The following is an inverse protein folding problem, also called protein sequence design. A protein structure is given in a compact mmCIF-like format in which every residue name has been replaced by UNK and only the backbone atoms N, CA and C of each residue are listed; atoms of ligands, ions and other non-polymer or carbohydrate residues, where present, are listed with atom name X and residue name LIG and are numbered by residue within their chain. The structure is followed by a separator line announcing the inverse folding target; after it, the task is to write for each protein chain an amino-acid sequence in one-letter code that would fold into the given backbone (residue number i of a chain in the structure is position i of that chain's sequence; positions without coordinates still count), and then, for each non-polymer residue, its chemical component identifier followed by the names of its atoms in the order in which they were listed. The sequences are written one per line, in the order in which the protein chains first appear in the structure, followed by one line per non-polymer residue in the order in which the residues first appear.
data_IF_915839414890
#
_entry.id   IF_915839414890
#
_cell.length_a   1.000
_cell.length_b   1.000
_cell.length_c   1.000
_cell.angle_alpha   90.00
_cell.angle_beta   90.00
_cell.angle_gamma   90.00
#
_symmetry.space_group_name_H-M   'P 1'
#
loop_
_entity.id
_entity.type
_entity.pdbx_description
1 polymer ?
#
# COMPACT_ATOMS: atom_id res chain seq x y z
N UNK A 1 -4.73 -10.68 -27.90
CA UNK A 1 -5.09 -9.53 -27.21
C UNK A 1 -6.86 -9.67 -26.35
N UNK A 2 -6.84 -9.15 -25.41
CA UNK A 2 -8.02 -9.62 -24.97
C UNK A 2 -8.84 -7.96 -24.92
N UNK A 3 -10.19 -8.86 -25.59
CA UNK A 3 -11.19 -7.44 -26.09
C UNK A 3 -12.01 -6.95 -24.44
N UNK A 4 -12.47 -5.83 -24.85
CA UNK A 4 -13.00 -5.17 -23.85
C UNK A 4 -13.64 -5.84 -22.60
N UNK A 5 -14.82 -6.46 -23.08
CA UNK A 5 -15.35 -7.51 -22.28
C UNK A 5 -14.77 -8.72 -21.42
N UNK A 6 -13.57 -9.41 -22.33
CA UNK A 6 -12.34 -9.98 -21.19
C UNK A 6 -11.75 -9.35 -20.36
N UNK A 7 -11.48 -8.14 -20.54
CA UNK A 7 -10.72 -7.05 -19.44
C UNK A 7 -11.20 -6.80 -18.23
N UNK A 8 -13.09 -6.46 -18.82
CA UNK A 8 -13.50 -5.70 -18.22
C UNK A 8 -13.66 -7.11 -16.99
N UNK A 9 -13.79 -8.26 -17.61
CA UNK A 9 -14.23 -9.40 -16.45
C UNK A 9 -12.92 -9.67 -15.88
N UNK A 10 -11.88 -9.78 -16.39
CA UNK A 10 -10.49 -10.50 -16.01
C UNK A 10 -10.28 -9.63 -14.95
N UNK A 11 -10.23 -8.00 -14.71
CA UNK A 11 -10.08 -6.77 -14.06
C UNK A 11 -11.30 -6.98 -12.44
N UNK A 12 -12.70 -7.35 -12.94
CA UNK A 12 -13.21 -7.50 -12.08
C UNK A 12 -13.60 -9.27 -10.82
N UNK A 13 -12.84 -9.81 -11.45
CA UNK A 13 -12.21 -11.04 -11.18
C UNK A 13 -11.59 -11.63 -10.49
N UNK A 14 -9.92 -10.24 -10.69
CA UNK A 14 -9.03 -10.24 -9.93
C UNK A 14 -9.43 -9.17 -8.86
N UNK A 15 -10.37 -8.60 -8.37
CA UNK A 15 -10.41 -7.73 -7.29
C UNK A 15 -12.11 -7.94 -6.63
N UNK A 16 -12.24 -9.23 -6.81
CA UNK A 16 -13.72 -9.88 -6.44
C UNK A 16 -14.15 -9.75 -5.19
N UNK A 17 -12.93 -10.11 -4.32
CA UNK A 17 -12.80 -10.24 -3.06
C UNK A 17 -12.53 -8.76 -2.07
N UNK A 18 -12.46 -7.20 -2.56
CA UNK A 18 -12.32 -6.01 -2.31
C UNK A 18 -13.44 -6.13 -1.17
N UNK A 19 -12.98 -5.54 -0.27
CA UNK A 19 -14.03 -5.28 1.19
C UNK A 19 -15.48 -6.15 0.87
N UNK A 20 -15.06 -7.73 0.39
CA UNK A 20 -16.13 -8.63 0.87
C UNK A 20 -16.67 -8.55 2.15
N UNK A 21 -18.01 -8.43 2.08
CA UNK A 21 -19.10 -7.68 3.42
C UNK A 21 -19.20 -6.75 3.43
N UNK A 22 -18.56 -5.86 3.34
CA UNK A 22 -18.58 -4.44 3.49
C UNK A 22 -19.21 -3.60 1.87
N UNK A 23 -19.04 -4.23 1.18
CA UNK A 23 -19.61 -3.61 0.04
C UNK A 23 -20.12 -4.46 -1.11
N UNK A 24 -20.96 -3.84 -2.25
CA UNK A 24 -20.69 -4.70 -3.32
C UNK A 24 -19.56 -5.60 -4.09
N UNK A 25 -20.06 -6.56 -4.00
CA UNK A 25 -18.42 -7.77 -4.78
C UNK A 25 -18.64 -6.70 -6.05
N UNK A 26 -17.63 -6.44 -6.85
CA UNK A 26 -16.90 -5.74 -7.68
C UNK A 26 -17.54 -6.55 -9.15
N UNK A 27 -18.25 -5.90 -10.33
CA UNK A 27 -18.31 -6.81 -11.67
C UNK A 27 -18.09 -5.85 -13.23
N UNK A 28 -17.95 -6.52 -13.97
CA UNK A 28 -17.73 -6.00 -14.95
C UNK A 28 -18.09 -4.15 -15.66
N UNK A 29 -19.38 -4.12 -15.04
CA UNK A 29 -20.35 -2.96 -15.27
C UNK A 29 -19.53 -2.34 -14.26
N UNK A 30 -19.10 -2.32 -13.01
CA UNK A 30 -18.59 -1.39 -12.34
C UNK A 30 -17.41 -0.63 -12.90
N UNK A 31 -16.18 -2.15 -13.77
CA UNK A 31 -15.04 -1.45 -14.01
C UNK A 31 -15.61 -0.74 -15.45
N UNK A 32 -16.15 -0.85 -15.77
CA UNK A 32 -16.83 -0.35 -17.02
C UNK A 32 -17.15 0.79 -16.60
N UNK A 33 -17.72 1.24 -15.63
CA UNK A 33 -18.50 2.71 -15.07
C UNK A 33 -17.27 3.27 -14.83
N UNK A 34 -16.04 2.80 -14.32
CA UNK A 34 -14.81 3.20 -13.74
C UNK A 34 -14.09 3.89 -15.14
N UNK A 35 -13.66 2.99 -16.04
CA UNK A 35 -13.36 3.26 -17.24
C UNK A 35 -13.43 4.22 -18.16
N UNK A 36 -15.23 4.12 -18.39
CA UNK A 36 -16.20 5.50 -19.00
C UNK A 36 -15.55 7.00 -18.86
N UNK A 37 -14.53 7.23 -17.65
CA UNK A 37 -14.51 8.46 -17.16
C UNK A 37 -12.92 8.79 -17.44
N UNK A 38 -12.31 8.21 -18.74
CA UNK A 38 -11.21 8.52 -19.18
C UNK A 38 -11.29 8.50 -21.05
N UNK A 39 -11.01 9.13 -21.48
CA UNK A 39 -11.35 9.30 -23.51
C UNK A 39 -11.31 8.00 -23.65
N UNK A 40 -11.80 7.61 -25.02
CA UNK A 40 -12.95 6.34 -25.43
C UNK A 40 -11.50 5.94 -26.06
N UNK A 41 -10.75 6.93 -26.80
CA UNK A 41 -9.26 5.98 -27.04
C UNK A 41 -8.58 5.20 -26.62
N UNK A 42 -8.60 6.15 -25.17
CA UNK A 42 -7.28 5.80 -23.88
C UNK A 42 -7.63 4.29 -23.84
N UNK A 43 -9.71 3.89 -23.02
CA UNK A 43 -10.16 3.17 -22.45
C UNK A 43 -8.87 1.47 -22.41
N UNK A 44 -9.21 1.07 -23.14
CA UNK A 44 -8.91 0.36 -24.21
C UNK A 44 -6.83 -0.39 -23.93
N UNK A 45 -6.06 1.01 -24.07
CA UNK A 45 -4.83 0.70 -23.77
C UNK A 45 -5.38 0.21 -21.96
N UNK A 46 -5.66 1.44 -21.50
CA UNK A 46 -5.82 1.09 -19.86
C UNK A 46 -6.15 0.53 -19.37
N UNK A 47 -7.70 -0.04 -19.27
CA UNK A 47 -7.65 -1.68 -19.06
C UNK A 47 -6.54 -2.53 -19.14
N UNK A 48 -5.89 -2.64 -20.21
CA UNK A 48 -5.26 -3.49 -20.89
C UNK A 48 -4.11 -3.56 -19.60
N UNK A 49 -3.25 -2.57 -19.23
CA UNK A 49 -2.33 -2.25 -18.61
C UNK A 49 -2.53 -2.57 -17.11
N UNK A 50 -3.98 -2.24 -17.05
CA UNK A 50 -4.05 -2.07 -15.67
C UNK A 50 -4.62 -3.65 -14.70
N UNK A 51 -5.21 -4.46 -15.81
CA UNK A 51 -5.67 -5.60 -15.87
C UNK A 51 -4.12 -6.50 -15.58
N UNK A 52 -3.03 -6.10 -16.28
CA UNK A 52 -1.44 -6.69 -16.03
C UNK A 52 -1.09 -6.53 -14.91
N UNK A 53 -0.70 -4.97 -14.16
CA UNK A 53 -0.44 -4.56 -13.51
C UNK A 53 -1.68 -5.07 -11.69
N UNK A 54 -2.58 -5.27 -11.98
CA UNK A 54 -3.21 -5.84 -11.14
C UNK A 54 -3.14 -7.38 -10.61
N UNK A 55 -3.27 -8.14 -11.78
CA UNK A 55 -2.78 -8.97 -11.88
C UNK A 55 -1.16 -9.51 -10.75
N UNK A 56 -0.48 -8.45 -10.95
CA UNK A 56 0.71 -8.99 -9.81
C UNK A 56 0.55 -8.04 -8.81
N UNK A 57 -0.23 -7.13 -8.10
CA UNK A 57 -0.16 -6.23 -7.50
C UNK A 57 -1.15 -6.03 -6.68
N UNK A 58 -2.37 -6.47 -6.71
CA UNK A 58 -3.66 -6.93 -5.96
C UNK A 58 -3.30 -8.32 -4.72
N UNK A 59 -3.50 -7.67 -3.63
CA UNK A 59 -3.43 -8.98 -2.61
C UNK A 59 -4.67 -9.32 -2.53
N UNK A 60 -5.26 -10.85 -2.93
CA UNK A 60 -6.52 -11.03 -2.40
C UNK A 60 -6.08 -11.41 -0.42
N UNK A 61 -7.68 -11.99 -0.29
CA UNK A 61 -7.24 -12.85 1.23
C UNK A 61 -6.95 -13.85 1.50
N UNK A 62 -6.58 -14.61 0.10
CA UNK A 62 -6.81 -15.93 -0.09
C UNK A 62 -5.11 -15.63 -0.12
N UNK A 63 -3.85 -14.58 -0.86
CA UNK A 63 -2.70 -14.27 -1.11
C UNK A 63 -2.14 -14.26 0.28
N UNK A 64 -3.15 -13.38 1.08
CA UNK A 64 -2.41 -12.61 2.50
C UNK A 64 -2.40 -13.57 3.38
N UNK A 65 -3.57 -14.44 3.40
CA UNK A 65 -3.66 -15.33 4.95
C UNK A 65 -2.28 -16.71 4.10
N UNK A 66 -2.21 -16.88 2.99
CA UNK A 66 -1.10 -18.10 2.38
C UNK A 66 0.39 -17.83 2.84
N UNK A 67 0.22 -15.94 2.52
CA UNK A 67 1.81 -15.54 2.50
C UNK A 67 2.18 -15.68 4.35
N UNK A 68 1.01 -15.25 5.27
CA UNK A 68 1.27 -15.19 6.54
C UNK A 68 1.35 -16.81 7.17
N UNK A 69 0.82 -17.56 7.14
CA UNK A 69 0.59 -19.35 7.17
C UNK A 69 2.22 -19.75 6.78
N UNK A 70 2.46 -19.17 5.70
CA UNK A 70 3.74 -20.04 5.14
C UNK A 70 4.71 -19.42 6.14
N UNK A 71 5.21 -18.39 6.87
CA UNK A 71 5.83 -17.42 7.62
C UNK A 71 6.01 -18.70 9.00
N UNK A 72 5.12 -19.50 9.24
CA UNK A 72 4.77 -20.00 10.43
C UNK A 72 5.98 -21.46 10.19
N UNK A 73 6.16 -21.44 9.34
CA UNK A 73 7.16 -22.83 9.08
C UNK A 73 8.71 -22.11 8.42
N UNK A 74 8.85 -20.65 8.37
CA UNK A 74 9.91 -20.37 7.65
C UNK A 74 11.29 -20.70 8.32
N UNK A 75 12.31 -21.39 7.73
CA UNK A 75 13.18 -21.55 8.78
C UNK A 75 14.68 -20.77 9.50
N UNK A 76 14.45 -19.51 8.37
CA UNK A 76 15.08 -18.24 8.35
C UNK A 76 14.39 -17.04 9.61
N UNK A 77 13.52 -17.82 9.66
CA UNK A 77 12.43 -17.43 11.37
C UNK A 77 12.02 -17.90 12.58
N UNK A 78 11.89 -19.20 12.64
CA UNK A 78 11.65 -20.07 13.24
C UNK A 78 12.57 -21.06 13.31
N UNK A 79 13.82 -21.28 12.77
CA UNK A 79 15.08 -22.59 13.08
C UNK A 79 13.90 -23.87 12.50
N UNK A 80 14.32 -25.07 12.88
CA UNK A 80 13.88 -25.96 13.01
C UNK A 80 12.83 -26.54 13.96
N UNK A 81 12.83 -25.65 15.27
CA UNK A 81 11.38 -26.03 15.70
C UNK A 81 10.22 -25.15 15.86
N UNK A 82 9.63 -25.32 14.81
CA UNK A 82 8.39 -23.56 14.88
C UNK A 82 7.61 -23.34 15.50
N UNK A 83 6.96 -24.55 16.46
CA UNK A 83 6.59 -24.65 17.58
C UNK A 83 7.12 -24.11 18.57
N UNK A 84 7.75 -23.93 18.92
CA UNK A 84 8.90 -24.01 20.42
C UNK A 84 9.20 -22.51 20.14
N UNK A 85 9.33 -22.22 18.87
CA UNK A 85 10.05 -20.61 18.28
C UNK A 85 8.75 -20.00 18.70
N UNK A 86 7.10 -20.29 18.39
CA UNK A 86 6.23 -19.42 18.08
C UNK A 86 5.80 -19.29 19.74
N UNK A 87 5.71 -20.38 20.46
CA UNK A 87 5.68 -19.90 21.69
C UNK A 87 6.11 -18.95 22.48
N UNK A 88 7.33 -18.93 22.09
CA UNK A 88 8.62 -17.59 22.97
C UNK A 88 8.04 -15.87 22.04
N UNK A 89 7.13 -16.61 20.82
CA UNK A 89 7.44 -15.13 20.46
C UNK A 89 6.38 -14.23 21.29
N UNK A 90 6.56 -12.72 20.91
CA UNK A 90 5.37 -11.77 21.71
C UNK A 90 4.45 -11.34 20.59
N UNK A 91 3.58 -11.55 20.38
CA UNK A 91 2.92 -10.60 19.22
C UNK A 91 2.05 -9.10 19.58
N UNK A 92 2.75 -8.36 19.06
CA UNK A 92 2.45 -7.03 19.36
C UNK A 92 0.55 -6.53 18.74
N UNK A 93 -0.06 -5.95 19.57
CA UNK A 93 -1.33 -5.27 19.21
C UNK A 93 -1.20 -4.24 20.12
N UNK A 94 -0.85 -3.13 18.96
CA UNK A 94 -0.21 -1.39 19.30
C UNK A 94 -0.64 -0.76 18.68
N UNK A 95 -1.16 -1.01 17.46
CA UNK A 95 -2.04 0.05 16.43
C UNK A 95 -3.08 0.92 17.16
N UNK A 96 -2.71 1.99 17.19
CA UNK A 96 -3.79 2.85 17.45
C UNK A 96 -4.90 3.23 16.57
N UNK A 97 -4.57 3.58 15.60
CA UNK A 97 -5.64 3.61 14.49
C UNK A 97 -5.49 2.63 13.55
N UNK A 98 -6.97 2.25 12.78
CA UNK A 98 -6.94 0.97 11.72
C UNK A 98 -7.08 -0.16 12.33
N UNK A 99 -7.21 -1.02 11.27
CA UNK A 99 -7.86 -2.41 11.92
C UNK A 99 -6.86 -3.38 11.20
N UNK A 100 -5.62 -3.13 10.64
CA UNK A 100 -4.64 -3.57 9.52
C UNK A 100 -3.69 -4.81 10.44
N UNK A 101 -3.64 -4.48 11.60
CA UNK A 101 -2.68 -5.48 12.69
C UNK A 101 -3.31 -6.26 13.02
N UNK A 102 -4.77 -5.79 13.50
CA UNK A 102 -5.85 -7.18 14.41
C UNK A 102 -6.17 -7.63 13.29
N UNK A 103 -6.54 -7.84 11.82
CA UNK A 103 -7.16 -8.84 11.07
C UNK A 103 -6.08 -9.56 10.48
N UNK A 104 -4.52 -9.15 10.43
CA UNK A 104 -3.65 -9.60 10.37
C UNK A 104 -3.61 -10.27 11.33
N UNK A 105 -3.28 -10.18 12.63
CA UNK A 105 -2.79 -10.71 13.86
C UNK A 105 -4.22 -12.31 13.39
N UNK A 106 -5.31 -12.02 13.67
CA UNK A 106 -6.75 -13.10 13.65
C UNK A 106 -6.36 -14.21 12.59
N UNK A 107 -5.54 -14.02 10.99
CA UNK A 107 -5.40 -14.38 10.24
C UNK A 107 -4.17 -15.43 10.68
N UNK A 108 -3.57 -14.82 11.29
CA UNK A 108 -1.83 -15.57 11.85
C UNK A 108 -2.01 -16.84 12.82
N UNK A 109 -2.75 -16.25 14.29
CA UNK A 109 -3.87 -17.09 14.81
C UNK A 109 -4.07 -18.78 14.04
N UNK A 110 -5.12 -18.55 13.22
CA UNK A 110 -6.00 -18.82 12.86
C UNK A 110 -4.89 -20.41 12.03
N UNK A 111 -3.53 -19.26 11.31
CA UNK A 111 -2.88 -20.61 11.08
C UNK A 111 -1.85 -21.03 11.79
N UNK A 112 -1.71 -20.18 12.96
CA UNK A 112 -0.65 -20.90 13.97
C UNK A 112 -1.20 -21.84 14.66
N UNK A 113 -2.56 -22.29 15.17
CA UNK A 113 -3.39 -23.09 15.30
C UNK A 113 -3.25 -24.41 14.74
N UNK A 114 -3.39 -24.24 13.06
CA UNK A 114 -3.92 -25.17 12.69
C UNK A 114 -2.20 -25.97 12.25
N UNK A 115 -1.27 -25.06 12.18
CA UNK A 115 0.25 -25.67 12.15
C UNK A 115 0.88 -26.17 13.40
N UNK A 116 0.69 -25.41 14.21
CA UNK A 116 1.46 -25.49 15.81
C UNK A 116 1.08 -26.00 17.07
N UNK A 117 -0.73 -26.01 16.55
CA UNK A 117 -1.72 -26.37 17.79
C UNK A 117 -1.53 -25.20 18.72
N UNK A 118 -1.10 -24.23 18.64
CA UNK A 118 -1.25 -23.31 19.84
C UNK A 118 -1.83 -21.67 19.26
N UNK A 119 -2.65 -21.22 19.79
CA UNK A 119 -3.06 -19.71 19.91
C UNK A 119 -2.44 -18.37 20.24
N UNK A 120 -2.03 -17.70 19.89
CA UNK A 120 -1.30 -16.14 19.23
C UNK A 120 -1.45 -16.31 21.11
N UNK A 121 -2.33 -16.12 21.92
CA UNK A 121 -2.64 -16.06 23.20
C UNK A 121 -2.16 -16.80 24.24
N UNK A 122 -1.28 -18.23 23.56
CA UNK A 122 -0.83 -19.00 24.50
C UNK A 122 0.71 -18.57 24.81
N UNK A 123 1.31 -17.45 23.32
CA UNK A 123 2.65 -17.19 23.12
C UNK A 123 3.11 -16.23 24.00
N UNK A 124 4.26 -16.15 24.33
CA UNK A 124 5.59 -15.04 24.68
C UNK A 124 6.22 -15.39 26.06
N UNK A 125 7.29 -14.63 25.81
CA UNK A 125 8.26 -14.59 27.09
C UNK A 125 9.33 -13.65 27.43
N UNK A 126 9.97 -13.26 28.34
CA UNK A 126 10.33 -12.12 28.87
C UNK A 126 11.51 -12.16 27.61
N UNK A 127 12.13 -12.73 27.33
CA UNK A 127 13.47 -12.70 26.37
C UNK A 127 12.98 -12.97 25.01
N UNK A 128 11.80 -13.33 24.59
CA UNK A 128 11.60 -13.45 22.97
C UNK A 128 11.26 -12.67 21.94
N UNK A 129 11.36 -12.97 20.89
CA UNK A 129 11.09 -11.69 19.86
C UNK A 129 10.06 -10.97 19.77
N UNK A 130 9.63 -9.93 19.27
CA UNK A 130 8.55 -8.98 19.18
C UNK A 130 7.84 -8.77 17.58
N UNK A 131 6.98 -9.53 17.38
CA UNK A 131 6.21 -9.54 16.17
C UNK A 131 4.93 -8.11 15.87
N UNK A 132 5.46 -7.59 14.64
CA UNK A 132 4.11 -6.50 14.39
C UNK A 132 4.05 -7.28 12.77
N UNK A 133 2.67 -7.51 13.37
CA UNK A 133 1.99 -7.65 12.26
C UNK A 133 1.17 -6.50 11.30
N UNK A 134 1.58 -6.74 9.88
CA UNK A 134 0.18 -5.68 9.18
C UNK A 134 0.72 -5.83 7.49
N UNK A 135 -0.72 -5.19 7.09
CA UNK A 135 -1.05 -5.89 5.72
C UNK A 135 0.05 -5.17 4.98
N UNK A 136 0.84 -3.57 4.32
CA UNK A 136 1.50 -3.31 3.17
C UNK A 136 2.15 -2.00 4.00
N UNK A 137 3.56 -2.28 4.12
CA UNK A 137 4.79 -0.76 4.63
C UNK A 137 4.62 -0.18 3.04
N UNK A 138 4.04 1.33 3.27
CA UNK A 138 3.88 2.19 2.11
C UNK A 138 5.01 3.26 2.90
N UNK A 139 5.12 4.30 3.19
CA UNK A 139 5.73 5.22 3.79
C UNK A 139 6.34 5.00 5.33
N UNK A 140 5.60 3.80 5.77
CA UNK A 140 5.88 3.47 7.19
C UNK A 140 5.40 4.36 8.14
N UNK A 141 4.77 5.40 7.85
CA UNK A 141 4.37 6.51 8.96
C UNK A 141 3.62 5.76 10.07
N UNK A 142 2.43 4.63 9.39
CA UNK A 142 1.61 3.98 10.85
C UNK A 142 2.22 3.18 11.15
N UNK A 143 3.29 2.33 11.17
CA UNK A 143 3.92 1.09 11.85
C UNK A 143 5.07 1.61 12.33
N UNK A 144 5.77 2.73 12.04
CA UNK A 144 6.75 3.83 12.57
C UNK A 144 6.21 4.62 13.69
N UNK A 145 4.93 5.11 13.60
CA UNK A 145 4.43 5.81 14.88
C UNK A 145 3.89 4.73 16.29
N UNK A 146 3.38 3.59 16.17
CA UNK A 146 3.21 3.13 16.93
C UNK A 146 4.26 1.92 17.07
N UNK A 147 5.62 1.56 16.64
CA UNK A 147 6.40 1.12 17.29
C UNK A 147 7.20 2.29 18.40
N UNK A 148 7.40 3.38 17.46
CA UNK A 148 7.82 4.10 18.75
C UNK A 148 7.24 4.49 19.97
N UNK A 149 6.13 4.36 19.84
CA UNK A 149 5.01 4.72 21.03
C UNK A 149 5.31 3.54 22.06
N UNK A 150 5.27 2.41 21.18
CA UNK A 150 6.00 1.34 22.37
C UNK A 150 7.20 0.94 23.15
N UNK A 151 8.09 1.62 21.66
CA UNK A 151 9.69 1.89 22.62
C UNK A 151 10.14 2.66 23.27
N UNK A 152 8.93 4.03 23.29
CA UNK A 152 8.90 4.95 24.64
C UNK A 152 8.79 4.15 25.78
N UNK A 153 7.68 3.57 25.86
CA UNK A 153 6.39 2.93 27.16
C UNK A 153 6.63 1.55 27.21
N UNK A 154 6.97 0.65 26.35
CA UNK A 154 6.61 -0.34 27.02
C UNK A 154 7.43 -1.77 26.45
N UNK A 155 8.70 -1.01 25.79
CA UNK A 155 9.67 -2.24 25.26
C UNK A 155 10.65 -2.28 26.38
N UNK A 156 10.80 -3.75 26.62
CA UNK A 156 12.30 -3.97 27.34
C UNK A 156 13.90 -2.95 26.71
N UNK A 157 14.84 -2.97 27.73
CA UNK A 157 15.82 -2.67 27.25
C UNK A 157 16.81 -3.16 26.36
N UNK A 158 16.44 -4.82 25.93
CA UNK A 158 16.94 -5.17 24.60
C UNK A 158 15.76 -5.73 24.37
N UNK A 159 15.44 -6.06 22.98
CA UNK A 159 14.81 -6.68 22.43
C UNK A 159 14.68 -6.82 20.68
N UNK A 160 14.51 -7.79 20.01
CA UNK A 160 14.65 -8.00 19.03
C UNK A 160 12.86 -7.80 17.96
N UNK A 161 12.80 -6.86 16.94
CA UNK A 161 11.53 -6.36 16.81
C UNK A 161 11.46 -7.28 15.34
N UNK A 162 10.31 -8.33 14.71
CA UNK A 162 10.48 -8.53 13.48
C UNK A 162 9.13 -7.55 13.00
N UNK A 163 9.15 -7.14 11.92
CA UNK A 163 8.00 -5.86 11.15
C UNK A 163 7.56 -7.36 9.84
N UNK A 164 6.68 -7.57 9.86
CA UNK A 164 6.12 -9.10 9.26
C UNK A 164 4.99 -8.47 8.07
N UNK A 165 5.30 -8.21 7.02
CA UNK A 165 3.97 -7.74 6.19
C UNK A 165 4.31 -8.55 4.47
N UNK A 166 3.21 -8.35 3.71
CA UNK A 166 3.04 -8.86 2.12
C UNK A 166 3.98 -8.16 1.24
N UNK A 167 3.47 -7.10 1.69
CA UNK A 167 4.85 -6.02 0.70
C UNK A 167 5.24 -5.23 1.30
N UNK A 168 6.21 -4.44 0.76
CA UNK A 168 6.76 -2.72 1.32
C UNK A 168 7.36 -1.73 0.19
N UNK A 169 7.94 -0.86 0.22
CA UNK A 169 8.22 -0.43 -0.56
C UNK A 169 9.95 0.69 0.23
N UNK A 170 10.82 0.05 -0.77
CA UNK A 170 12.46 0.42 -0.30
C UNK A 170 12.64 1.84 0.87
N UNK A 171 11.53 2.47 0.33
CA UNK A 171 12.18 4.18 0.60
C UNK A 171 11.05 3.80 2.19
N UNK A 172 9.90 3.40 2.56
CA UNK A 172 9.66 3.45 3.37
C UNK A 172 10.23 2.82 4.22
N UNK A 173 10.37 1.42 4.15
CA UNK A 173 11.16 0.72 4.91
C UNK A 173 12.44 0.73 5.37
N UNK A 174 13.17 1.47 4.72
CA UNK A 174 14.50 2.08 5.36
C UNK A 174 13.88 3.76 6.15
N UNK A 175 13.15 4.51 5.98
CA UNK A 175 12.84 5.53 6.77
C UNK A 175 12.56 4.86 8.55
N UNK A 176 11.47 4.10 7.94
CA UNK A 176 10.57 3.35 9.69
C UNK A 176 12.20 2.41 10.19
N UNK A 177 12.49 1.89 9.60
CA UNK A 177 13.84 1.22 10.30
C UNK A 177 14.80 2.19 11.26
N UNK A 178 15.48 3.39 10.18
CA UNK A 178 16.53 4.35 10.45
C UNK A 178 15.81 4.95 11.55
N UNK A 179 14.25 5.23 11.80
CA UNK A 179 13.79 6.36 12.54
C UNK A 179 13.54 5.65 13.83
N UNK A 180 13.06 3.54 13.66
CA UNK A 180 13.04 3.11 15.00
C UNK A 180 14.19 2.88 15.89
N UNK A 181 15.13 2.51 15.05
CA UNK A 181 16.70 2.86 15.44
C UNK A 181 16.95 3.87 16.39
N UNK A 182 16.75 5.22 15.96
CA UNK A 182 16.83 6.77 16.35
C UNK A 182 16.17 6.46 18.38
N UNK A 183 14.60 6.51 17.48
CA UNK A 183 14.11 6.35 18.24
C UNK A 183 14.48 5.34 19.92
N UNK A 184 14.93 4.11 19.62
CA UNK A 184 15.32 2.97 20.53
C UNK A 184 16.92 3.66 21.46
N UNK A 185 17.69 4.26 20.55
CA UNK A 185 19.02 4.75 20.78
C UNK A 185 18.62 5.92 21.91
N UNK A 186 17.70 7.16 21.49
CA UNK A 186 17.43 8.35 22.36
C UNK A 186 16.97 8.02 23.81
N UNK A 187 16.31 7.10 24.20
CA UNK A 187 15.73 6.32 25.34
C UNK A 187 16.58 5.34 25.87
N UNK A 188 17.96 4.98 25.86
CA UNK A 188 18.79 4.22 26.05
C UNK A 188 18.97 2.49 25.53
N UNK A 189 17.65 2.28 25.06
CA UNK A 189 17.70 0.57 24.51
C UNK A 189 18.20 0.07 23.34
N UNK A 190 18.01 -0.86 23.35
CA UNK A 190 19.14 -1.26 22.29
C UNK A 190 18.25 -2.58 21.77
N UNK A 191 17.69 -2.13 20.27
CA UNK A 191 17.01 -3.19 19.94
C UNK A 191 17.34 -3.17 18.77
N UNK A 192 16.93 -4.43 17.66
CA UNK A 192 17.40 -4.84 16.45
C UNK A 192 15.61 -4.91 15.72
N UNK A 193 15.88 -4.49 14.87
CA UNK A 193 14.60 -4.21 13.95
C UNK A 193 15.07 -5.04 12.30
N UNK A 194 13.82 -6.15 12.24
CA UNK A 194 14.20 -6.71 11.00
C UNK A 194 12.59 -6.56 9.95
N UNK A 195 12.78 -5.96 8.95
CA UNK A 195 11.83 -6.43 8.20
C UNK A 195 11.47 -7.17 6.85
N UNK A 196 10.27 -8.29 7.36
CA UNK A 196 9.72 -9.49 6.64
C UNK A 196 9.13 -8.92 5.67
N UNK A 197 9.24 -9.33 3.93
CA UNK A 197 8.24 -9.21 3.03
C UNK A 197 8.50 -9.96 2.10
N UNK A 198 7.50 -10.59 1.17
CA UNK A 198 7.53 -11.30 0.17
C UNK A 198 7.56 -10.49 -0.99
N UNK A 199 7.60 -9.31 -1.23
CA UNK A 199 8.19 -8.37 -2.48
C UNK A 199 8.33 -7.15 -1.80
N UNK A 200 9.24 -6.47 -2.49
CA UNK A 200 9.79 -5.10 -2.11
C UNK A 200 9.74 -4.25 -3.40
N UNK A 201 8.98 -3.46 -3.55
CA UNK A 201 8.98 -2.15 -4.68
C UNK A 201 10.17 -0.90 -4.08
N UNK A 202 10.97 -0.33 -5.51
CA UNK A 202 11.85 0.63 -5.16
C UNK A 202 10.98 1.64 -5.37
N UNK A 203 11.12 2.85 -4.65
CA UNK A 203 10.75 3.85 -4.82
C UNK A 203 11.26 5.25 -4.44
N UNK A 204 12.75 5.26 -4.11
CA UNK A 204 13.52 5.94 -3.89
C UNK A 204 13.83 6.80 -4.94
N UNK A 205 13.82 8.62 -5.06
CA UNK A 205 14.00 9.15 -5.93
C UNK A 205 15.58 8.56 -6.53
N UNK A 206 16.53 8.55 -5.91
CA UNK A 206 17.96 8.28 -5.95
C UNK A 206 18.33 7.24 -6.88
N UNK A 207 16.82 6.56 -6.87
CA UNK A 207 16.83 5.00 -7.72
C UNK A 207 15.41 4.62 -8.56
N UNK A 208 15.18 6.65 -9.37
CA UNK A 208 13.87 6.60 -10.29
C UNK A 208 13.74 5.41 -11.37
N UNK A 209 14.71 5.69 -11.57
CA UNK A 209 14.98 4.83 -13.10
C UNK A 209 14.97 3.37 -12.92
N UNK A 210 14.74 2.35 -11.98
CA UNK A 210 14.42 1.36 -11.67
C UNK A 210 13.17 1.38 -10.78
N UNK A 211 12.68 2.72 -10.46
CA UNK A 211 11.24 2.51 -9.69
C UNK A 211 10.14 2.02 -10.17
N UNK A 212 9.21 0.88 -8.94
CA UNK A 212 8.07 0.21 -9.58
C UNK A 212 6.84 1.15 -8.99
N UNK A 213 7.27 2.15 -8.74
CA UNK A 213 5.47 3.12 -8.73
C UNK A 213 5.38 4.02 -9.82
N UNK A 214 4.29 4.21 -10.09
CA UNK A 214 3.96 4.96 -11.27
C UNK A 214 4.83 6.83 -10.96
N UNK A 215 5.75 6.42 -11.78
CA UNK A 215 6.77 7.52 -11.83
C UNK A 215 6.93 8.17 -13.21
N UNK A 216 6.03 8.67 -13.91
CA UNK A 216 6.03 9.41 -15.58
C UNK A 216 7.58 9.72 -15.88
N UNK A 217 7.73 8.92 -16.98
CA UNK A 217 9.23 9.10 -17.92
C UNK A 217 9.26 10.53 -18.53
N UNK A 218 8.11 11.10 -19.48
CA UNK A 218 7.66 12.13 -19.80
C UNK A 218 5.95 13.08 -18.79
N UNK A 219 6.04 14.24 -18.97
CA UNK A 219 4.76 14.90 -18.65
C UNK A 219 4.02 15.12 -19.43
N UNK A 220 3.23 14.68 -19.80
CA UNK A 220 1.74 14.70 -20.62
C UNK A 220 1.69 15.99 -21.18
N UNK A 221 1.65 16.27 -22.45
CA UNK A 221 1.13 17.51 -22.97
C UNK A 221 -0.49 17.68 -22.47
N UNK A 222 -0.79 18.20 -21.51
CA UNK A 222 -1.93 18.65 -21.04
C UNK A 222 -2.24 19.97 -19.99
N UNK A 223 -2.37 21.17 -20.40
CA UNK A 223 -2.70 22.27 -19.62
C UNK A 223 -2.79 21.65 -18.49
N UNK A 224 -3.88 21.12 -18.39
CA UNK A 224 -4.00 21.09 -16.28
C UNK A 224 -2.73 20.47 -15.53
N UNK A 225 -2.15 19.59 -16.15
CA UNK A 225 -1.00 18.83 -15.42
C UNK A 225 0.14 19.88 -15.51
N UNK A 226 0.28 20.64 -16.48
CA UNK A 226 1.35 22.20 -16.42
C UNK A 226 0.89 23.22 -15.37
N UNK A 227 0.11 23.46 -15.24
CA UNK A 227 -0.39 24.23 -14.52
C UNK A 227 -0.42 23.76 -12.98
N UNK A 228 -0.42 22.52 -13.18
CA UNK A 228 -0.44 21.75 -11.42
C UNK A 228 1.03 21.39 -11.42
N UNK A 229 2.30 20.83 -12.37
CA UNK A 229 3.11 21.26 -12.01
C UNK A 229 4.05 22.90 -11.48
N UNK A 230 3.66 23.56 -12.35
CA UNK A 230 3.82 24.97 -11.66
C UNK A 230 3.78 25.14 -10.24
N UNK A 231 2.54 24.81 -9.33
CA UNK A 231 2.48 25.05 -8.24
C UNK A 231 4.16 23.73 -7.07
N UNK A 232 4.38 23.66 -7.40
CA UNK A 232 5.43 22.70 -6.89
C UNK A 232 7.15 23.31 -7.10
N UNK A 233 7.34 24.32 -6.23
CA UNK A 233 8.41 24.66 -5.98
C UNK A 233 9.68 24.16 -4.85
N UNK A 234 9.04 23.24 -4.03
CA UNK A 234 10.07 22.81 -3.34
C UNK A 234 10.71 21.51 -3.58
N UNK A 235 10.03 20.38 -4.21
CA UNK A 235 10.63 19.34 -4.67
C UNK A 235 10.12 19.27 -6.12
N UNK A 236 10.55 20.13 -6.97
CA UNK A 236 10.02 19.54 -8.61
C UNK A 236 10.30 17.86 -9.29
N UNK A 237 9.59 17.86 -9.95
CA UNK A 237 9.50 16.38 -10.63
C UNK A 237 10.95 16.24 -11.44
N UNK A 238 11.38 15.50 -11.54
CA UNK A 238 12.10 14.93 -11.84
C UNK A 238 11.83 13.44 -12.59
N UNK A 239 11.59 13.56 -14.31
CA UNK A 239 11.43 12.05 -14.82
C UNK A 239 12.31 10.84 -14.51
N UNK A 240 11.57 9.71 -14.45
CA UNK A 240 12.91 8.60 -14.88
C UNK A 240 13.11 8.30 -16.24
N UNK A 241 14.47 7.62 -16.13
CA UNK A 241 14.35 7.31 -17.94
C UNK A 241 13.55 5.72 -18.22
N UNK A 242 12.81 5.74 -19.36
CA UNK A 242 11.86 4.94 -19.97
C UNK A 242 12.81 3.71 -20.55
N UNK A 243 11.83 2.68 -20.53
CA UNK A 243 12.83 1.37 -20.57
C UNK A 243 13.93 0.56 -19.91
N UNK A 244 13.41 1.06 -18.61
CA UNK A 244 14.55 0.47 -17.89
C UNK A 244 13.73 -0.56 -16.89
N UNK A 245 14.90 -1.91 -16.58
CA UNK A 245 14.36 -3.27 -16.32
C UNK A 245 13.97 -3.03 -14.83
N UNK A 246 13.01 -3.27 -14.50
CA UNK A 246 12.44 -3.78 -13.37
C UNK A 246 12.96 -4.74 -12.22
N UNK A 247 12.98 -4.63 -11.41
CA UNK A 247 13.11 -5.91 -10.21
C UNK A 247 12.16 -7.19 -10.41
N UNK A 248 10.90 -6.61 -10.02
CA UNK A 248 9.90 -6.93 -10.28
C UNK A 248 8.60 -6.57 -11.55
N UNK A 249 8.34 -7.12 -12.62
CA UNK A 249 7.97 -7.82 -13.79
C UNK A 249 6.09 -6.94 -13.57
N UNK A 250 6.10 -5.46 -12.83
CA UNK A 250 4.49 -5.31 -12.75
C UNK A 250 3.76 -4.58 -13.74
N UNK A 251 4.68 -4.51 -15.07
CA UNK A 251 3.95 -3.38 -15.87
C UNK A 251 4.50 -4.27 -17.51
N UNK A 252 3.32 -4.40 -18.39
CA UNK A 252 3.54 -5.06 -19.59
C UNK A 252 4.67 -4.61 -20.07
N UNK A 253 5.14 -3.56 -20.04
CA UNK A 253 5.93 -3.07 -21.13
C UNK A 253 6.36 -1.37 -20.82
N UNK A 254 7.14 -0.65 -20.77
CA UNK A 254 6.89 0.93 -20.97
C UNK A 254 6.09 1.07 -21.67
N UNK A 255 5.29 0.90 -23.17
CA UNK A 255 4.51 1.56 -23.51
C UNK A 255 3.43 1.41 -22.49
N UNK A 256 2.91 0.13 -22.15
CA UNK A 256 1.86 0.09 -20.87
C UNK A 256 2.27 0.92 -19.49
N UNK A 257 3.00 0.51 -19.12
CA UNK A 257 3.48 1.41 -17.71
C UNK A 257 2.61 2.87 -18.25
N UNK A 258 3.38 3.86 -19.21
CA UNK A 258 3.26 5.17 -19.61
C UNK A 258 2.07 5.43 -20.03
N UNK A 259 1.38 4.26 -19.92
CA UNK A 259 -0.85 4.65 -20.14
C UNK A 259 -1.26 4.94 -18.90
N UNK A 260 -0.38 3.81 -17.83
CA UNK A 260 -1.09 4.15 -16.39
C UNK A 260 -0.64 5.41 -15.95
N UNK A 261 0.71 5.67 -16.20
CA UNK A 261 1.28 6.74 -15.75
C UNK A 261 0.52 8.48 -16.28
N UNK A 262 0.66 8.06 -17.48
CA UNK A 262 -0.45 9.40 -18.01
C UNK A 262 -1.80 10.01 -17.65
N UNK A 263 -2.50 8.40 -18.06
CA UNK A 263 -4.05 8.45 -17.71
C UNK A 263 -4.51 8.95 -16.42
N UNK A 264 -3.43 7.97 -15.58
CA UNK A 264 -4.19 8.52 -13.84
C UNK A 264 -3.53 9.69 -13.79
N UNK A 265 -2.50 10.53 -13.97
CA UNK A 265 -1.68 11.50 -13.77
C UNK A 265 -2.89 12.87 -14.05
N UNK A 266 -3.66 12.31 -14.96
CA UNK A 266 -4.17 13.15 -15.58
C UNK A 266 -5.39 13.16 -15.14
N UNK A 267 -6.04 12.26 -14.43
CA UNK A 267 -7.34 11.95 -14.27
C UNK A 267 -7.00 12.95 -12.52
N UNK A 268 -5.98 12.39 -12.14
CA UNK A 268 -5.47 12.53 -10.64
C UNK A 268 -5.61 14.31 -10.33
N UNK A 269 -4.86 14.99 -11.36
CA UNK A 269 -5.08 16.36 -11.34
C UNK A 269 -6.50 16.99 -11.63
N UNK A 270 -7.22 16.32 -12.51
CA UNK A 270 -8.59 17.06 -12.22
C UNK A 270 -9.48 16.80 -11.27
N UNK A 271 -9.12 15.41 -10.49
CA UNK A 271 -9.80 15.19 -8.63
C UNK A 271 -9.37 16.02 -8.07
N UNK A 272 -7.87 16.42 -8.28
CA UNK A 272 -6.95 16.98 -7.32
C UNK A 272 -7.46 18.71 -7.39
N UNK A 273 -7.94 19.07 -8.39
CA UNK A 273 -8.28 20.28 -8.54
C UNK A 273 -9.98 20.54 -8.50
N UNK A 274 -10.73 19.56 -8.66
CA UNK A 274 -12.26 20.26 -7.77
C UNK A 274 -12.23 19.87 -6.24
N UNK A 275 -10.71 19.92 -5.87
CA UNK A 275 -11.40 19.80 -3.96
C UNK A 275 -10.90 20.64 -3.43
N UNK A 276 -12.30 21.57 -2.07
CA UNK A 276 -11.41 22.74 -1.91
C UNK A 276 -10.44 22.27 -0.84
N UNK A 277 -9.85 23.15 -0.53
CA UNK A 277 -8.41 23.57 0.11
C UNK A 277 -7.50 22.01 0.37
N UNK A 278 -6.69 21.23 -1.24
CA UNK A 278 -6.51 20.16 -0.92
C UNK A 278 -5.17 20.10 -0.16
N UNK A 279 -4.59 19.13 1.23
CA UNK A 279 -3.68 18.79 1.68
C UNK A 279 -2.54 18.75 0.69
N UNK A 280 -1.06 20.11 1.34
CA UNK A 280 -0.23 19.61 0.54
C UNK A 280 0.40 18.26 -0.20
N UNK A 281 -0.03 17.20 0.76
CA UNK A 281 0.11 15.63 0.51
C UNK A 281 -0.70 15.16 -0.06
N UNK A 282 -1.91 15.67 -0.29
CA UNK A 282 -2.71 14.88 -1.83
C UNK A 282 -2.41 15.25 -3.65
N UNK A 283 -1.32 14.19 -3.79
CA UNK A 283 -0.57 14.36 -5.04
C UNK A 283 -1.44 13.47 -5.93
N UNK A 284 -1.54 13.89 -7.39
CA UNK A 284 -2.09 13.14 -7.99
C UNK A 284 -2.03 12.00 -8.35
N UNK A 285 -0.85 11.14 -8.22
CA UNK A 285 -0.82 9.95 -8.24
C UNK A 285 -0.53 9.28 -6.68
N UNK A 286 -1.29 9.75 -5.60
CA UNK A 286 -1.06 9.01 -4.28
C UNK A 286 -0.65 10.03 -3.52
N UNK A 287 -0.56 10.19 -2.03
CA UNK A 287 -0.59 10.84 -0.87
C UNK A 287 0.94 10.82 -1.10
N UNK A 288 1.81 11.56 -1.10
CA UNK A 288 3.37 11.95 -0.94
C UNK A 288 3.62 13.07 -0.66
N UNK A 289 5.11 13.25 0.30
CA UNK A 289 5.61 14.30 0.26
C UNK A 289 6.51 15.28 -0.85
N UNK A 290 6.66 14.48 -2.06
CA UNK A 290 7.24 14.99 -2.61
C UNK A 290 6.77 14.25 -4.54
N UNK A 291 7.13 15.11 -5.62
CA UNK A 291 6.56 14.51 -6.82
C UNK A 291 5.07 14.64 -6.98
N UNK A 292 4.78 13.90 -8.35
CA UNK A 292 3.69 13.62 -8.41
C UNK A 292 2.84 13.00 -8.06
N UNK A 293 3.08 12.55 -7.21
CA UNK A 293 2.37 11.12 -5.89
C UNK A 293 3.48 10.05 -5.56
N UNK A 294 2.98 9.30 -4.77
CA UNK A 294 3.51 8.03 -4.47
C UNK A 294 3.70 7.19 -5.21
N UNK A 295 2.54 6.38 -5.60
CA UNK A 295 2.23 5.88 -7.04
C UNK A 295 2.30 4.44 -7.11
N UNK A 296 1.68 4.19 -5.69
CA UNK A 296 1.82 2.48 -5.74
C UNK A 296 0.72 1.97 -6.50
N UNK A 297 1.02 0.68 -6.52
CA UNK A 297 0.35 -0.23 -7.40
C UNK A 297 -0.39 -1.00 -6.44
N UNK A 298 0.04 -1.11 -5.57
CA UNK A 298 -0.06 -2.17 -4.21
C UNK A 298 -1.46 -2.19 -3.67
N UNK A 299 -2.54 -3.08 -3.93
CA UNK A 299 -4.24 -3.19 -3.45
C UNK A 299 -3.90 -4.26 -2.84
N UNK A 300 -4.68 -4.48 -1.51
CA UNK A 300 -5.09 -5.43 -1.00
C UNK A 300 -6.27 -5.70 -0.94
N UNK A 301 -6.94 -6.66 -0.49
CA UNK A 301 -8.82 -7.01 -0.36
C UNK A 301 -9.16 -6.09 0.83
N UNK A 302 -8.70 -5.90 1.61
CA UNK A 302 -8.73 -4.98 2.86
C UNK A 302 -9.20 -3.57 2.20
N UNK A 303 -8.05 -2.58 1.65
CA UNK A 303 -8.56 -1.48 1.25
C UNK A 303 -7.20 -1.00 0.67
N UNK A 304 -7.86 0.00 -0.03
CA UNK A 304 -7.22 0.71 -1.69
C UNK A 304 -5.95 1.85 -0.59
N UNK A 305 -4.64 2.09 -0.71
CA UNK A 305 -3.88 2.29 0.13
C UNK A 305 -3.96 3.70 -0.40
N UNK A 306 -3.89 5.22 0.19
CA UNK A 306 -3.79 6.45 0.06
C UNK A 306 -2.44 6.52 -0.62
N UNK A 307 -1.30 5.99 -0.64
CA UNK A 307 -0.34 6.15 -1.80
C UNK A 307 -0.29 5.26 -2.94
N UNK A 308 -1.39 5.28 -3.33
CA UNK A 308 -2.16 4.61 -4.44
C UNK A 308 -2.88 6.13 -5.63
N UNK A 309 -2.66 6.05 -6.58
CA UNK A 309 -3.68 7.24 -7.20
C UNK A 309 -4.93 7.33 -7.58
N UNK A 310 -5.13 8.88 -7.10
CA UNK A 310 -6.57 9.13 -6.59
C UNK A 310 -7.72 8.87 -7.58
N UNK A 311 -7.24 8.38 -8.77
CA UNK A 311 -8.57 8.15 -9.68
C UNK A 311 -8.54 6.18 -9.70
N UNK A 312 -7.94 5.70 -8.61
CA UNK A 312 -8.24 4.54 -7.96
C UNK A 312 -9.44 4.22 -6.92
N UNK A 313 -9.21 5.58 -6.00
CA UNK A 313 -9.87 5.22 -4.86
C UNK A 313 -10.43 6.66 -4.35
N UNK A 314 -9.87 7.73 -5.00
CA UNK A 314 -10.98 8.81 -4.57
C UNK A 314 -12.69 8.54 -5.33
N UNK A 315 -13.34 9.40 -4.81
CA UNK A 315 -14.46 9.74 -5.20
C UNK A 315 -15.78 9.04 -4.30
N UNK A 316 -17.16 9.45 -4.77
CA UNK A 316 -18.22 8.73 -3.82
C UNK A 316 -19.16 8.15 -5.18
N UNK A 317 -19.41 6.64 -5.38
CA UNK A 317 -20.15 6.21 -6.38
C UNK A 317 -21.84 6.89 -6.05
N UNK A 318 -21.65 7.71 -5.39
CA UNK A 318 -23.41 8.12 -5.16
C UNK A 318 -23.37 9.61 -5.67
N UNK A 319 -22.45 9.99 -5.66
CA UNK A 319 -22.07 12.01 -5.87
C UNK A 319 -22.43 11.65 -7.17
N UNK A 320 -22.93 12.87 -7.61
CA UNK A 320 -23.99 13.51 -8.91
C UNK A 320 -22.65 14.97 -9.38
N UNK A 321 -22.27 15.23 -8.47
CA UNK A 321 -21.42 16.93 -8.85
C UNK A 321 -20.29 16.71 -7.62
N UNK A 322 -19.45 17.52 -7.82
CA UNK A 322 -18.15 17.98 -7.25
C UNK A 322 -17.42 16.95 -7.23
N UNK A 323 -15.89 17.43 -6.55
CA UNK A 323 -14.65 16.60 -6.23
C UNK A 323 -14.98 14.90 -5.91
N UNK A 324 -16.30 14.71 -5.81
CA UNK A 324 -16.51 13.57 -5.14
C UNK A 324 -17.33 12.93 -5.94
N UNK A 325 -17.71 13.67 -7.57
CA UNK A 325 -18.28 12.86 -8.35
C UNK A 325 -17.08 11.88 -9.22
N UNK A 326 -16.18 11.80 -8.87
CA UNK A 326 -15.36 10.63 -9.51
C UNK A 326 -15.96 9.42 -8.94
N UNK A 327 -15.79 8.22 -9.73
CA UNK A 327 -16.40 6.82 -9.69
C UNK A 327 -15.07 6.26 -8.84
N UNK A 328 -14.98 5.69 -8.09
CA UNK A 328 -13.53 5.14 -7.69
C UNK A 328 -13.85 3.59 -8.45
N UNK A 329 -12.97 2.78 -8.38
CA UNK A 329 -12.70 1.61 -8.63
C UNK A 329 -12.41 0.44 -7.65
N UNK A 330 -11.73 1.11 -6.38
CA UNK A 330 -11.42 0.62 -5.51
C UNK A 330 -11.76 1.67 -4.20
N UNK A 331 -12.90 1.52 -3.88
CA UNK A 331 -13.60 2.88 -3.17
C UNK A 331 -12.63 2.59 -2.02
N UNK A 332 -12.09 3.45 -0.97
CA UNK A 332 -11.22 3.69 -0.05
C UNK A 332 -12.14 3.82 1.53
N UNK A 333 -12.05 2.82 2.52
CA UNK A 333 -12.72 2.57 3.74
C UNK A 333 -12.11 3.96 4.58
N UNK A 334 -12.54 5.14 4.80
CA UNK A 334 -11.94 6.21 5.41
C UNK A 334 -11.91 6.14 6.80
N UNK A 335 -11.05 6.64 7.75
CA UNK A 335 -11.01 6.24 9.57
C UNK A 335 -12.30 6.77 9.67
N UNK A 336 -12.78 7.99 9.53
CA UNK A 336 -14.11 8.34 9.91
C UNK A 336 -15.18 7.06 9.95
N UNK A 337 -15.27 6.48 8.47
CA UNK A 337 -15.76 5.08 8.55
C UNK A 337 -15.74 3.97 9.72
N UNK A 338 -14.46 4.07 10.25
CA UNK A 338 -13.90 2.65 11.08
C UNK A 338 -13.64 3.18 12.34
N UNK A 339 -13.84 4.48 12.68
CA UNK A 339 -13.63 5.04 13.96
C UNK A 339 -13.99 6.76 13.98
N UNK A 340 -14.73 6.84 14.99
CA UNK A 340 -14.85 8.89 15.26
C UNK A 340 -13.78 9.38 15.62
N UNK A 341 -13.32 10.69 14.75
CA UNK A 341 -12.13 11.17 15.01
C UNK A 341 -10.68 10.73 15.13
N UNK A 342 -10.40 11.29 14.24
CA UNK A 342 -8.59 11.83 14.11
C UNK A 342 -8.30 12.60 13.12
N UNK A 343 -8.25 13.66 12.70
CA UNK A 343 -6.98 14.59 11.61
C UNK A 343 -5.72 14.39 12.25
N UNK A 344 -4.48 14.00 11.38
CA UNK A 344 -3.48 14.25 11.90
C UNK A 344 -2.98 14.70 10.37
N UNK A 345 -2.07 15.84 10.95
CA UNK A 345 -1.25 16.83 9.80
C UNK A 345 0.15 16.19 9.81
N UNK A 346 0.70 16.11 8.24
CA UNK A 346 2.25 15.74 8.33
C UNK A 346 2.73 17.38 8.50
N UNK A 347 3.62 17.50 9.42
CA UNK A 347 4.72 18.42 9.57
C UNK A 347 6.01 17.82 8.85
N UNK A 348 7.04 17.93 8.01
CA UNK A 348 8.13 18.12 7.45
C UNK A 348 9.15 18.51 8.12
#
# INVERSE_FOLDING_TARGET
MKTRAELLQSIANTIQDYRAGEIPQPTPTHVDRWVRQFDSDVQIPLLTELDFALDKTYFSKNVVAKFFANQIQHKEITGDNPREFWRHANFLSIQAHGQSQGEILALFDDALNVHCGIPVSDCGSDDGPFFYLDDVLFSGGRIGSDLRVWIQNEAPTKATVHILVIGTHRLGEWQTIKGLKAAAEQVGKTITFTCWAAVRFENRKAYKNKSEVLWPAAVPNNAAVGAYMALETRFPFEPRQAGCILENKIFSGESGRQVLERELLIAGVKIRAGCKDPKTSMRPLGFSAFGLGFGSTIVTYRNCPNNAPLPLWWGDATATSGAMHWYPLLPRKTYAQSDVLADFDFEL
#
